data_IF_912684080780
#
_entry.id   IF_912684080780
#
_cell.length_a   1.000
_cell.length_b   1.000
_cell.length_c   1.000
_cell.angle_alpha   90.00
_cell.angle_beta   90.00
_cell.angle_gamma   90.00
#
_symmetry.space_group_name_H-M   'P 1'
#
loop_
_entity.id
_entity.type
_entity.pdbx_description
1 polymer ?
#
# COMPACT_ATOMS: atom_id res chain seq x y z
N UNK A 1 26.47 34.62 33.36
CA UNK A 1 25.03 34.20 33.54
C UNK A 1 25.02 34.59 31.86
N UNK A 2 25.01 36.37 31.64
CA UNK A 2 24.81 36.77 29.61
C UNK A 2 25.97 35.84 28.69
N UNK A 3 26.99 35.08 29.24
CA UNK A 3 27.49 34.18 28.63
C UNK A 3 26.83 32.82 27.44
N UNK A 4 25.79 32.54 29.24
CA UNK A 4 25.28 31.12 28.54
C UNK A 4 23.84 31.31 27.81
N UNK A 5 23.66 33.07 28.01
CA UNK A 5 22.49 33.33 27.21
C UNK A 5 22.70 33.60 25.99
N UNK A 6 23.59 34.25 25.73
CA UNK A 6 24.41 34.45 24.32
C UNK A 6 24.63 32.83 23.47
N UNK A 7 25.17 32.00 23.97
CA UNK A 7 24.90 30.62 23.55
C UNK A 7 23.92 29.99 23.43
N UNK A 8 22.88 30.24 24.29
CA UNK A 8 21.36 29.59 24.06
C UNK A 8 20.97 29.86 22.47
N UNK A 9 20.89 31.35 22.94
CA UNK A 9 20.57 32.23 21.52
C UNK A 9 21.06 32.22 20.43
N UNK A 10 22.46 31.63 20.16
CA UNK A 10 22.81 31.29 18.76
C UNK A 10 22.52 29.44 18.61
N UNK A 11 22.31 28.63 19.61
CA UNK A 11 22.02 27.38 18.97
C UNK A 11 20.19 27.46 18.43
N UNK A 12 19.56 28.41 19.19
CA UNK A 12 17.90 28.68 18.87
C UNK A 12 18.21 29.36 17.43
N UNK A 13 19.04 30.11 17.23
CA UNK A 13 19.12 30.51 15.60
C UNK A 13 19.20 29.59 14.70
N UNK A 14 20.38 28.98 14.85
CA UNK A 14 21.12 27.62 14.49
C UNK A 14 19.97 26.57 13.73
N UNK A 15 19.01 26.15 15.17
CA UNK A 15 18.08 25.76 14.86
C UNK A 15 16.98 25.96 14.11
N UNK A 16 16.14 27.72 14.45
CA UNK A 16 15.13 27.81 13.52
C UNK A 16 15.75 27.79 11.58
N UNK A 17 16.94 27.90 11.53
CA UNK A 17 17.73 28.14 10.31
C UNK A 17 17.83 26.47 9.56
N UNK A 18 18.27 26.15 10.76
CA UNK A 18 17.99 24.11 10.09
C UNK A 18 16.56 24.12 9.64
N UNK A 19 15.24 24.45 10.58
CA UNK A 19 14.10 24.04 10.14
C UNK A 19 13.50 24.82 8.74
N UNK A 20 14.01 26.25 8.85
CA UNK A 20 13.32 26.61 7.99
C UNK A 20 14.06 26.03 6.27
N UNK A 21 15.55 26.03 6.39
CA UNK A 21 15.93 24.73 4.99
C UNK A 21 14.87 23.22 5.17
N UNK A 22 14.58 22.61 5.91
CA UNK A 22 13.97 21.72 6.29
C UNK A 22 12.45 21.65 5.91
N UNK A 23 12.11 22.69 6.14
CA UNK A 23 10.26 23.11 5.43
C UNK A 23 10.74 23.47 4.19
N UNK A 24 11.05 24.45 3.91
CA UNK A 24 11.70 25.01 2.11
C UNK A 24 11.90 23.25 1.08
N UNK A 25 12.51 21.92 1.73
CA UNK A 25 13.01 21.61 1.27
C UNK A 25 11.53 20.34 1.38
N UNK A 26 10.80 20.25 2.24
CA UNK A 26 9.50 19.30 2.33
C UNK A 26 8.49 20.23 1.86
N UNK A 27 8.53 21.18 1.43
CA UNK A 27 7.58 22.10 0.36
C UNK A 27 8.00 22.19 -1.45
N UNK A 28 9.33 21.45 -1.64
CA UNK A 28 9.73 21.56 -3.11
C UNK A 28 9.57 19.88 -3.17
N UNK A 29 9.61 19.00 -2.02
CA UNK A 29 9.28 17.45 -2.12
C UNK A 29 7.78 17.43 -2.50
N UNK A 30 7.15 17.89 -1.70
CA UNK A 30 5.62 18.37 -1.84
C UNK A 30 5.25 18.36 -3.75
N UNK A 31 5.96 19.78 -3.98
CA UNK A 31 5.61 20.06 -5.29
C UNK A 31 5.84 19.02 -6.62
N UNK A 32 7.03 18.68 -5.96
CA UNK A 32 7.78 17.20 -6.84
C UNK A 32 6.48 16.09 -7.07
N UNK A 33 6.11 15.76 -5.63
CA UNK A 33 5.35 14.78 -5.68
C UNK A 33 3.72 15.10 -6.94
N UNK A 34 3.21 16.38 -6.30
CA UNK A 34 2.05 16.91 -7.30
C UNK A 34 2.45 16.85 -8.84
N UNK A 35 3.63 17.40 -9.21
CA UNK A 35 4.39 16.95 -10.30
C UNK A 35 4.15 15.71 -10.96
N UNK A 36 4.69 15.07 -10.33
CA UNK A 36 4.50 13.37 -10.71
C UNK A 36 3.33 13.14 -10.96
N UNK A 37 2.48 13.32 -9.71
CA UNK A 37 0.87 12.98 -9.98
C UNK A 37 0.19 13.46 -11.22
N UNK A 38 0.87 15.02 -11.69
CA UNK A 38 -0.28 15.59 -12.89
C UNK A 38 0.57 14.67 -14.50
N UNK A 39 1.78 14.20 -14.07
CA UNK A 39 2.64 13.55 -14.93
C UNK A 39 1.61 12.12 -14.99
N UNK A 40 1.72 11.55 -14.13
CA UNK A 40 1.07 9.88 -13.95
C UNK A 40 -0.06 10.07 -15.18
N UNK A 41 -0.79 11.16 -13.76
CA UNK A 41 -2.19 11.35 -14.53
C UNK A 41 -2.60 11.69 -16.04
N UNK A 42 -1.39 12.03 -16.71
CA UNK A 42 -1.26 12.84 -18.40
C UNK A 42 -0.66 11.70 -19.36
N UNK A 43 0.08 10.43 -18.86
CA UNK A 43 0.38 9.25 -19.16
C UNK A 43 -0.83 8.63 -19.32
N UNK A 44 -1.26 8.30 -18.54
CA UNK A 44 -2.94 7.53 -18.43
C UNK A 44 -3.56 8.02 -18.77
N UNK A 45 -3.89 8.86 -19.17
CA UNK A 45 -5.01 9.89 -20.34
C UNK A 45 -3.99 9.04 -21.99
N UNK A 46 -2.97 9.97 -22.01
CA UNK A 46 -2.55 9.28 -23.32
C UNK A 46 -3.03 7.72 -23.22
N UNK A 47 -2.47 6.62 -22.80
CA UNK A 47 -2.51 5.98 -23.22
C UNK A 47 -4.12 5.19 -23.24
N UNK A 48 -4.95 5.66 -22.51
CA UNK A 48 -6.99 5.44 -22.83
C UNK A 48 -6.63 6.11 -24.00
N UNK A 49 -6.07 7.02 -24.56
CA UNK A 49 -6.22 7.71 -26.02
C UNK A 49 -5.56 6.85 -27.04
N UNK A 50 -4.74 6.43 -26.97
CA UNK A 50 -3.58 4.98 -27.61
C UNK A 50 -4.44 3.84 -27.74
N UNK A 51 -4.97 3.59 -27.14
CA UNK A 51 -6.08 2.33 -27.11
C UNK A 51 -7.42 2.36 -27.86
N UNK A 52 -7.36 4.07 -27.82
CA UNK A 52 -8.62 4.00 -28.62
C UNK A 52 -8.60 4.51 -30.07
N UNK A 53 -7.45 4.44 -30.39
CA UNK A 53 -7.13 4.83 -31.80
C UNK A 53 -6.28 3.53 -33.02
N UNK A 54 -6.03 2.49 -32.08
CA UNK A 54 -5.85 0.98 -32.41
C UNK A 54 -6.98 -0.18 -32.98
N UNK A 55 -8.08 0.40 -33.17
CA UNK A 55 -9.45 0.14 -34.10
C UNK A 55 -9.51 0.75 -35.43
N UNK A 56 -8.88 0.94 -36.45
CA UNK A 56 -9.11 1.10 -37.73
C UNK A 56 -7.77 0.25 -38.67
N UNK A 57 -8.42 0.10 -39.99
CA UNK A 57 -7.04 -0.91 -40.67
C UNK A 57 -6.87 -2.38 -40.37
N UNK A 58 -7.25 -3.58 -40.95
CA UNK A 58 -7.84 -3.86 -42.25
C UNK A 58 -8.43 -4.71 -42.43
N UNK A 59 -9.50 -4.54 -43.16
CA UNK A 59 -10.50 -5.65 -43.68
C UNK A 59 -10.53 -5.68 -45.03
N UNK A 60 -9.94 -6.25 -45.90
CA UNK A 60 -10.22 -6.54 -47.48
C UNK A 60 -11.38 -7.01 -47.48
N UNK A 61 -13.04 -6.83 -47.87
CA UNK A 61 -13.57 -7.78 -48.79
C UNK A 61 -14.47 -6.38 -49.95
N UNK A 62 -14.87 -6.69 -51.40
CA UNK A 62 -15.97 -6.53 -51.86
C UNK A 62 -17.31 -6.44 -51.59
N UNK A 63 -17.59 -5.40 -52.80
CA UNK A 63 -18.72 -4.87 -52.87
C UNK A 63 -20.28 -5.40 -53.11
N UNK A 64 -20.85 -4.59 -53.21
CA UNK A 64 -22.81 -4.51 -53.26
C UNK A 64 -23.07 -4.01 -52.25
N UNK A 65 -23.82 -2.79 -52.11
CA UNK A 65 -24.59 -1.96 -52.62
C UNK A 65 -25.52 -1.54 -52.61
N UNK A 66 -25.67 0.10 -53.17
CA UNK A 66 -27.26 0.78 -52.91
C UNK A 66 -27.47 1.91 -50.99
N UNK A 67 -27.01 3.14 -51.54
CA UNK A 67 -27.26 4.06 -51.59
C UNK A 67 -28.73 4.56 -50.69
N UNK A 68 -28.46 5.04 -49.79
CA UNK A 68 -29.48 6.22 -49.20
C UNK A 68 -28.92 7.33 -48.39
N UNK A 69 -28.98 8.52 -48.67
CA UNK A 69 -28.78 9.81 -47.59
C UNK A 69 -29.18 10.35 -46.85
N UNK A 70 -28.62 10.70 -45.63
CA UNK A 70 -28.58 12.13 -45.31
C UNK A 70 -28.19 13.15 -44.28
N UNK A 71 -27.90 14.17 -44.72
CA UNK A 71 -27.14 14.54 -44.64
C UNK A 71 -27.37 16.05 -43.35
N UNK A 72 -25.95 16.20 -42.34
CA UNK A 72 -26.36 17.48 -41.49
C UNK A 72 -24.87 17.74 -41.15
N UNK A 73 -24.63 18.99 -41.31
CA UNK A 73 -23.56 19.67 -41.04
C UNK A 73 -23.20 20.35 -40.10
N UNK A 74 -21.75 20.43 -39.66
CA UNK A 74 -20.69 21.06 -38.81
C UNK A 74 -21.31 22.76 -38.36
N UNK A 75 -20.97 23.13 -37.37
CA UNK A 75 -20.12 24.06 -37.85
C UNK A 75 -18.84 24.25 -36.55
N UNK A 76 -18.14 24.35 -37.41
CA UNK A 76 -16.25 24.71 -37.38
C UNK A 76 -15.97 26.73 -36.24
N UNK A 77 -15.12 26.75 -35.34
CA UNK A 77 -14.86 27.89 -35.16
C UNK A 77 -14.71 28.61 -33.90
N UNK A 78 -13.54 28.48 -33.40
CA UNK A 78 -13.56 29.58 -31.99
C UNK A 78 -12.31 29.74 -31.86
N UNK A 79 -11.72 30.85 -32.68
CA UNK A 79 -10.28 31.17 -32.57
C UNK A 79 -9.15 31.00 -31.64
N UNK A 80 -8.25 30.77 -31.35
CA UNK A 80 -6.83 31.09 -30.70
C UNK A 80 -6.14 32.27 -31.09
N UNK A 81 -6.60 33.30 -29.31
CA UNK A 81 -5.57 34.31 -29.37
C UNK A 81 -4.48 34.11 -28.98
N UNK A 82 -2.99 34.47 -29.79
CA UNK A 82 -2.02 34.65 -29.34
C UNK A 82 -1.73 35.42 -28.24
N UNK A 83 -0.90 35.46 -27.18
CA UNK A 83 -0.21 36.56 -26.35
C UNK A 83 1.47 36.29 -26.55
N UNK A 84 2.01 36.75 -27.45
CA UNK A 84 3.46 37.08 -27.61
C UNK A 84 3.57 38.31 -26.73
N UNK A 85 4.68 37.28 -25.44
CA UNK A 85 5.87 38.52 -24.73
C UNK A 85 6.89 37.92 -24.58
N UNK A 86 7.83 38.17 -25.81
CA UNK A 86 9.37 38.73 -25.84
C UNK A 86 10.22 38.68 -24.42
N UNK A 87 11.00 37.77 -24.35
CA UNK A 87 11.99 38.29 -23.36
C UNK A 87 13.25 37.62 -24.22
N UNK A 88 14.12 38.32 -23.87
CA UNK A 88 15.74 38.02 -24.77
C UNK A 88 16.08 37.02 -23.56
N UNK A 89 16.77 35.84 -24.22
CA UNK A 89 18.64 36.00 -24.55
C UNK A 89 19.50 36.39 -23.64
N UNK A 90 19.90 34.89 -23.62
CA UNK A 90 21.65 34.73 -23.10
C UNK A 90 21.58 33.51 -23.27
N UNK A 91 22.94 33.41 -24.52
CA UNK A 91 23.23 32.03 -25.05
C UNK A 91 24.10 31.55 -23.83
N UNK A 92 23.68 30.16 -23.54
CA UNK A 92 24.69 28.85 -23.50
C UNK A 92 24.65 27.69 -24.47
N UNK A 93 25.88 27.44 -24.94
CA UNK A 93 26.43 26.71 -26.22
C UNK A 93 25.69 25.27 -26.50
N UNK A 94 25.05 25.19 -27.55
CA UNK A 94 24.15 24.03 -28.30
C UNK A 94 25.59 22.90 -28.25
N UNK A 95 25.40 22.17 -27.53
CA UNK A 95 26.09 21.09 -27.60
C UNK A 95 25.11 19.82 -28.37
N UNK A 96 25.30 19.80 -29.74
CA UNK A 96 25.30 18.94 -30.49
C UNK A 96 25.17 17.21 -29.75
N UNK A 97 23.65 16.76 -28.83
CA UNK A 97 23.85 15.49 -28.91
C UNK A 97 23.43 14.81 -30.02
N UNK A 98 24.09 13.39 -30.65
CA UNK A 98 24.26 13.01 -31.61
C UNK A 98 22.73 12.23 -31.80
N UNK A 99 21.66 12.52 -32.90
CA UNK A 99 20.52 12.02 -32.61
C UNK A 99 20.81 10.36 -32.92
N UNK A 100 21.09 9.99 -32.23
CA UNK A 100 21.02 8.08 -32.59
C UNK A 100 19.97 7.73 -31.24
N UNK A 101 18.69 7.96 -31.48
CA UNK A 101 17.74 7.16 -31.09
C UNK A 101 17.76 5.83 -31.38
N UNK A 102 18.43 4.59 -30.69
CA UNK A 102 18.40 3.25 -30.58
C UNK A 102 16.93 3.30 -31.00
N UNK A 103 16.65 2.48 -32.78
CA UNK A 103 15.13 1.34 -32.59
C UNK A 103 15.52 0.58 -31.87
N UNK A 104 14.41 0.30 -31.08
CA UNK A 104 13.40 -0.74 -30.43
C UNK A 104 14.27 -2.31 -30.92
N UNK A 105 15.41 -2.60 -30.66
CA UNK A 105 15.28 -4.30 -30.98
C UNK A 105 14.10 -4.86 -31.04
N UNK A 106 13.49 -5.93 -32.35
CA UNK A 106 12.85 -6.83 -32.18
C UNK A 106 12.64 -7.42 -30.77
N UNK A 107 11.88 -7.16 -29.83
CA UNK A 107 11.85 -8.00 -28.49
C UNK A 107 10.93 -9.29 -29.28
N UNK A 108 11.80 -10.15 -29.29
CA UNK A 108 11.87 -11.69 -29.74
C UNK A 108 10.85 -11.80 -29.20
N UNK A 109 9.33 -11.92 -29.46
CA UNK A 109 8.68 -12.67 -28.31
C UNK A 109 8.49 -13.78 -28.00
N UNK A 110 9.12 -14.10 -27.05
CA UNK A 110 9.41 -15.27 -26.53
C UNK A 110 8.33 -16.02 -25.79
N UNK A 111 7.99 -17.09 -26.50
CA UNK A 111 6.11 -17.72 -26.02
C UNK A 111 6.62 -17.98 -24.56
N UNK A 112 5.63 -18.31 -23.68
CA UNK A 112 5.29 -18.27 -22.56
C UNK A 112 6.85 -19.75 -22.11
N UNK A 113 7.81 -19.22 -21.41
CA UNK A 113 8.72 -20.16 -20.92
C UNK A 113 7.84 -20.72 -19.72
N UNK A 114 8.62 -21.65 -19.84
CA UNK A 114 7.74 -22.86 -18.72
C UNK A 114 7.67 -22.28 -17.40
N UNK A 115 6.78 -22.26 -16.38
CA UNK A 115 6.80 -21.74 -15.33
C UNK A 115 8.01 -22.41 -14.24
N UNK A 116 9.20 -21.81 -14.69
CA UNK A 116 10.21 -22.56 -13.53
C UNK A 116 9.61 -22.13 -12.30
N UNK A 117 9.38 -23.57 -11.41
CA UNK A 117 8.78 -22.85 -10.03
C UNK A 117 9.87 -22.80 -9.20
N UNK A 118 11.26 -22.85 -9.57
CA UNK A 118 12.21 -22.24 -8.65
C UNK A 118 12.34 -19.93 -8.74
N UNK A 119 11.94 -20.08 -9.56
CA UNK A 119 12.22 -18.31 -9.82
C UNK A 119 11.12 -17.49 -9.55
N UNK A 120 11.83 -16.41 -8.32
CA UNK A 120 10.71 -15.84 -7.59
C UNK A 120 10.49 -14.49 -8.51
N UNK A 121 8.80 -14.28 -8.65
CA UNK A 121 8.32 -13.40 -9.65
C UNK A 121 7.25 -13.02 -8.92
N UNK A 122 7.51 -11.51 -8.97
CA UNK A 122 6.27 -10.76 -8.76
C UNK A 122 5.58 -10.12 -9.89
N UNK A 123 4.40 -10.05 -9.69
CA UNK A 123 3.28 -9.66 -10.47
C UNK A 123 2.16 -8.55 -10.21
N UNK A 124 1.75 -7.78 -10.61
CA UNK A 124 0.55 -6.46 -10.42
C UNK A 124 -0.39 -7.59 -10.03
N UNK A 125 -0.87 -8.46 -10.34
CA UNK A 125 -1.98 -9.71 -10.39
C UNK A 125 -2.87 -10.08 -8.96
N UNK A 126 -3.66 -9.49 -9.13
CA UNK A 126 -4.43 -9.98 -7.55
C UNK A 126 -5.03 -11.33 -7.87
N UNK A 127 -4.02 -11.93 -7.18
CA UNK A 127 -4.01 -13.99 -7.09
C UNK A 127 -5.44 -13.85 -6.54
N UNK A 128 -5.75 -15.02 -6.86
CA UNK A 128 -7.50 -15.59 -6.22
C UNK A 128 -7.11 -16.48 -4.91
N UNK A 129 -5.85 -17.01 -4.74
CA UNK A 129 -5.59 -18.02 -3.93
C UNK A 129 -5.56 -17.04 -2.50
N UNK A 130 -5.18 -15.73 -2.62
CA UNK A 130 -5.04 -14.85 -1.78
C UNK A 130 -6.40 -14.54 -1.04
N UNK A 131 -7.04 -14.79 -1.55
CA UNK A 131 -8.60 -14.45 -1.12
C UNK A 131 -9.25 -15.32 0.10
N UNK A 132 -8.32 -16.38 0.60
CA UNK A 132 -9.19 -17.22 1.42
C UNK A 132 -8.18 -16.64 2.84
N UNK A 133 -8.10 -16.20 3.12
CA UNK A 133 -7.56 -14.95 4.55
C UNK A 133 -8.42 -14.31 4.86
N UNK A 134 -7.82 -14.31 6.42
CA UNK A 134 -8.80 -12.86 7.21
C UNK A 134 -7.92 -11.72 6.85
N UNK A 135 -8.15 -10.53 6.73
CA UNK A 135 -7.84 -9.59 6.17
C UNK A 135 -8.35 -8.30 7.41
N UNK A 136 -6.82 -7.72 8.37
CA UNK A 136 -7.15 -6.61 9.08
C UNK A 136 -7.85 -5.34 8.13
N UNK A 137 -8.81 -4.65 7.97
CA UNK A 137 -9.15 -3.89 6.47
C UNK A 137 -9.44 -2.18 7.43
N UNK A 138 -9.28 -1.93 8.56
CA UNK A 138 -9.34 -0.97 8.89
C UNK A 138 -9.01 -1.44 10.82
N UNK A 139 -8.98 -0.14 11.63
CA UNK A 139 -8.90 0.20 13.00
C UNK A 139 -10.19 -0.15 13.46
N UNK A 140 -10.82 -0.74 14.44
CA UNK A 140 -11.90 -1.21 15.29
C UNK A 140 -12.62 0.46 15.55
N UNK A 141 -11.55 0.98 16.32
CA UNK A 141 -11.79 2.73 17.05
C UNK A 141 -12.23 3.80 15.67
N UNK A 142 -12.48 3.54 14.40
CA UNK A 142 -12.35 3.98 12.93
C UNK A 142 -13.91 3.96 12.69
N UNK A 143 -14.09 2.79 13.16
CA UNK A 143 -15.46 2.40 12.66
C UNK A 143 -16.29 2.65 13.82
N UNK A 144 -16.77 3.85 14.35
CA UNK A 144 -17.68 4.23 15.33
C UNK A 144 -19.46 3.97 14.73
N UNK A 145 -20.21 3.54 15.86
CA UNK A 145 -21.73 3.86 15.60
C UNK A 145 -22.12 4.35 15.11
N UNK A 146 -22.89 4.63 13.37
CA UNK A 146 -23.28 5.62 12.54
C UNK A 146 -21.96 6.09 11.62
N UNK A 147 -21.04 5.50 11.67
CA UNK A 147 -19.76 5.85 10.82
C UNK A 147 -19.89 4.58 9.76
N UNK A 148 -19.14 5.38 8.49
CA UNK A 148 -18.66 4.29 6.84
C UNK A 148 -17.79 4.62 6.64
N UNK A 149 -16.91 3.02 6.73
CA UNK A 149 -15.44 2.89 6.07
C UNK A 149 -15.33 2.33 4.61
N UNK A 150 -15.41 3.37 3.69
CA UNK A 150 -15.37 2.35 2.43
C UNK A 150 -13.71 2.21 2.22
N UNK A 151 -13.48 0.78 1.73
CA UNK A 151 -12.52 0.92 1.14
C UNK A 151 -12.63 -0.25 -0.26
N UNK A 152 -11.39 -0.78 -0.73
CA UNK A 152 -10.89 -1.62 -1.85
C UNK A 152 -10.42 -2.80 -1.61
N UNK A 153 -11.05 -3.89 -1.72
CA UNK A 153 -10.14 -5.55 -1.59
C UNK A 153 -10.29 -6.35 -2.85
N UNK A 154 -9.07 -6.66 -3.05
CA UNK A 154 -9.27 -7.48 -4.27
C UNK A 154 -9.83 -6.86 -5.58
N UNK A 155 -9.53 -5.43 -6.00
CA UNK A 155 -9.92 -4.97 -7.06
C UNK A 155 -11.54 -4.08 -6.79
N UNK A 156 -12.75 -5.00 -5.89
CA UNK A 156 -13.38 -4.66 -5.18
C UNK A 156 -14.00 -3.68 -4.16
N UNK A 157 -14.94 -2.81 -4.47
CA UNK A 157 -15.67 -1.74 -3.66
C UNK A 157 -16.31 -2.20 -2.01
N UNK A 158 -16.27 -1.76 -1.09
CA UNK A 158 -17.07 -2.39 0.07
C UNK A 158 -16.82 -1.16 1.25
N UNK A 159 -17.84 -2.04 1.59
CA UNK A 159 -17.83 -0.43 2.52
C UNK A 159 -18.38 -1.15 4.02
N UNK A 160 -17.58 -0.93 5.78
CA UNK A 160 -17.68 -1.55 6.66
C UNK A 160 -18.41 0.04 7.27
N UNK A 161 -19.86 -0.59 8.33
CA UNK A 161 -19.96 -0.44 9.48
C UNK A 161 -20.73 -0.85 10.12
N UNK A 162 -21.60 -0.43 11.41
CA UNK A 162 -21.78 -1.20 12.64
C UNK A 162 -23.65 -1.40 12.56
N UNK A 163 -24.12 -2.90 12.60
CA UNK A 163 -25.73 -2.96 12.25
C UNK A 163 -25.97 -2.35 13.99
N UNK A 164 -27.71 -2.56 14.34
CA UNK A 164 -28.59 -2.47 15.03
C UNK A 164 -27.80 -3.04 16.38
N UNK A 165 -26.90 -4.16 16.57
CA UNK A 165 -26.11 -4.92 17.74
C UNK A 165 -25.09 -4.33 17.87
N UNK A 166 -24.52 -3.10 17.53
CA UNK A 166 -23.25 -2.52 16.72
C UNK A 166 -21.91 -3.49 16.44
N UNK A 167 -22.72 -4.85 15.90
CA UNK A 167 -21.57 -5.09 15.34
C UNK A 167 -20.61 -4.92 13.94
N UNK A 168 -19.44 -5.44 13.77
CA UNK A 168 -19.34 -4.82 12.19
C UNK A 168 -19.65 -5.43 11.41
N UNK A 169 -19.95 -4.74 10.03
CA UNK A 169 -20.69 -5.43 8.95
C UNK A 169 -19.57 -5.22 7.67
N UNK A 170 -19.94 -5.78 6.77
CA UNK A 170 -19.20 -5.63 5.42
C UNK A 170 -20.10 -5.89 4.31
N UNK A 171 -20.54 -4.63 3.34
CA UNK A 171 -20.92 -5.03 2.04
C UNK A 171 -20.60 -4.24 0.86
N UNK A 172 -20.91 -5.14 -0.26
CA UNK A 172 -20.44 -4.23 -1.27
C UNK A 172 -20.72 -3.10 -1.44
N UNK A 173 -20.11 -1.99 -1.92
CA UNK A 173 -20.25 -0.42 -1.93
C UNK A 173 -20.71 -0.10 -3.45
N UNK A 174 -21.56 -0.76 -3.57
CA UNK A 174 -22.61 -0.37 -5.26
C UNK A 174 -24.00 -1.21 -4.85
N UNK A 175 -24.53 -0.07 -4.87
CA UNK A 175 -26.14 -0.25 -4.54
C UNK A 175 -26.58 -0.65 -5.55
N UNK A 176 -27.06 -1.53 -5.50
CA UNK A 176 -28.21 -3.25 -6.39
C UNK A 176 -28.84 -2.31 -7.17
N UNK A 177 -29.60 -1.29 -6.75
CA UNK A 177 -30.35 -0.38 -8.35
C UNK A 177 -29.81 0.04 -9.20
N UNK A 178 -28.48 1.11 -9.02
CA UNK A 178 -27.63 2.04 -10.05
C UNK A 178 -26.16 1.88 -9.72
N UNK A 179 -25.44 0.97 -8.99
CA UNK A 179 -24.49 1.05 -8.69
C UNK A 179 -24.09 2.28 -7.83
N UNK A 180 -24.59 3.08 -7.27
CA UNK A 180 -24.03 4.18 -6.84
C UNK A 180 -23.35 3.78 -5.35
N UNK A 181 -22.05 4.70 -5.03
CA UNK A 181 -21.41 4.42 -3.56
C UNK A 181 -22.85 4.52 -2.43
N UNK A 182 -22.67 3.19 -1.56
CA UNK A 182 -23.59 3.08 -0.41
C UNK A 182 -23.04 4.27 0.32
N UNK A 183 -21.07 3.86 0.58
CA UNK A 183 -20.82 4.95 1.22
C UNK A 183 -21.02 6.30 1.22
N UNK A 184 -21.20 7.01 0.24
CA UNK A 184 -21.95 8.28 0.14
C UNK A 184 -23.07 9.03 0.74
N UNK A 185 -23.53 7.82 1.37
CA UNK A 185 -24.77 7.72 2.08
C UNK A 185 -24.94 8.05 3.71
N UNK A 186 -25.72 7.20 4.42
CA UNK A 186 -25.99 7.34 5.47
C UNK A 186 -26.65 5.68 6.19
N UNK A 187 -25.64 5.60 8.04
CA UNK A 187 -26.45 4.54 8.28
C UNK A 187 -27.61 5.21 8.64
N UNK A 188 -28.66 4.18 9.16
CA UNK A 188 -30.03 4.60 9.76
C UNK A 188 -30.42 3.15 10.68
N UNK A 189 -30.71 3.61 11.81
CA UNK A 189 -31.21 2.10 12.84
C UNK A 189 -30.27 0.59 12.34
N UNK A 190 -28.99 0.97 12.14
CA UNK A 190 -27.84 -0.24 11.54
C UNK A 190 -28.09 -0.41 10.27
N UNK A 191 -28.40 0.35 9.14
CA UNK A 191 -28.83 -0.21 7.82
C UNK A 191 -28.25 0.94 7.52
N UNK A 192 -27.44 0.73 5.84
CA UNK A 192 -27.23 1.75 4.85
C UNK A 192 -28.07 2.20 4.12
N UNK A 193 -28.23 3.51 4.27
CA UNK A 193 -29.07 4.23 2.97
C UNK A 193 -29.06 5.34 2.00
N UNK A 194 -28.77 4.07 0.51
CA UNK A 194 -28.08 5.02 -0.28
C UNK A 194 -28.75 6.06 -0.51
N UNK A 195 -27.81 7.21 -0.90
CA UNK A 195 -28.14 8.59 -0.94
C UNK A 195 -28.39 9.30 -1.82
N UNK A 196 -28.99 7.96 -3.26
CA UNK A 196 -29.96 8.15 -4.42
C UNK A 196 -31.34 8.23 -4.46
N UNK A 197 -32.16 7.09 -4.20
CA UNK A 197 -33.06 6.42 -3.99
C UNK A 197 -33.84 6.27 -2.65
N UNK A 198 -32.80 6.37 -1.37
CA UNK A 198 -33.02 6.18 -0.21
C UNK A 198 -33.23 4.48 -0.09
N UNK A 199 -32.73 3.71 -0.89
CA UNK A 199 -32.81 2.13 -0.54
C UNK A 199 -31.89 1.85 0.52
N UNK A 200 -32.91 0.73 2.07
CA UNK A 200 -31.30 0.84 2.60
C UNK A 200 -31.02 -0.94 2.89
N UNK A 201 -29.83 -1.17 2.90
CA UNK A 201 -29.17 -2.63 3.10
C UNK A 201 -29.02 -2.89 4.28
N UNK A 202 -29.19 -3.88 5.04
CA UNK A 202 -28.62 -4.21 5.78
C UNK A 202 -27.35 -5.12 5.88
N UNK A 203 -26.90 -5.75 7.07
CA UNK A 203 -25.38 -6.35 7.21
C UNK A 203 -25.42 -7.86 6.38
N UNK A 204 -26.19 -8.38 5.91
CA UNK A 204 -26.32 -9.15 5.64
C UNK A 204 -26.13 -8.90 3.25
N UNK A 205 -26.24 -7.57 3.55
CA UNK A 205 -26.67 -7.18 2.15
C UNK A 205 -27.81 -6.68 1.54
N UNK A 206 -28.90 -7.56 2.43
CA UNK A 206 -30.40 -7.54 1.61
C UNK A 206 -30.69 -6.19 1.71
N UNK A 207 -31.41 -5.71 0.71
CA UNK A 207 -32.23 -4.63 0.26
C UNK A 207 -33.36 -4.83 1.31
N UNK A 208 -33.78 -3.85 2.60
CA UNK A 208 -35.16 -3.84 3.27
C UNK A 208 -36.03 -2.78 3.48
N UNK A 209 -35.67 -1.61 2.56
CA UNK A 209 -36.62 -0.85 2.34
C UNK A 209 -36.22 0.07 0.61
N UNK A 210 -37.44 0.81 -0.15
CA UNK A 210 -37.38 1.01 -1.08
C UNK A 210 -38.39 2.26 -0.60
N UNK A 211 -38.05 3.41 -0.41
CA UNK A 211 -39.27 4.43 -0.63
C UNK A 211 -40.12 4.59 -1.69
N UNK A 212 -39.76 4.64 -2.99
CA UNK A 212 -40.46 5.33 -4.25
C UNK A 212 -40.99 4.28 -5.19
N UNK A 213 -41.02 2.72 -4.47
CA UNK A 213 -41.53 1.47 -4.97
C UNK A 213 -41.98 0.52 -4.04
N UNK A 214 -43.05 -0.36 -4.42
CA UNK A 214 -43.11 -1.54 -3.99
C UNK A 214 -41.92 -2.57 -3.48
N UNK A 215 -41.98 -2.88 -2.16
CA UNK A 215 -40.42 -3.79 -2.44
C UNK A 215 -40.48 -4.80 -3.12
N UNK A 216 -39.56 -5.18 -3.92
CA UNK A 216 -39.25 -6.44 -4.70
C UNK A 216 -38.37 -7.35 -4.06
N UNK A 217 -38.33 -7.93 -3.36
CA UNK A 217 -38.07 -9.28 -2.64
C UNK A 217 -36.68 -10.11 -3.12
N UNK A 218 -35.37 -10.37 -2.76
CA UNK A 218 -34.69 -10.98 -3.55
C UNK A 218 -33.35 -10.14 -3.92
N UNK A 219 -33.78 -8.78 -3.91
CA UNK A 219 -32.58 -7.80 -4.36
C UNK A 219 -31.86 -7.13 -2.82
N UNK A 220 -30.30 -7.30 -3.23
CA UNK A 220 -29.40 -7.19 -2.56
C UNK A 220 -28.17 -6.81 -2.89
N UNK A 221 -27.08 -6.67 -2.31
CA UNK A 221 -25.58 -6.49 -2.94
C UNK A 221 -25.26 -8.01 -2.16
N UNK A 222 -23.77 -8.30 -2.53
CA UNK A 222 -22.97 -8.99 -1.52
C UNK A 222 -22.47 -8.23 -0.44
N UNK A 223 -21.95 -9.29 0.67
CA UNK A 223 -21.92 -9.41 2.01
C UNK A 223 -20.81 -9.72 1.76
N UNK A 224 -19.93 -9.86 2.99
CA UNK A 224 -18.32 -10.32 3.42
C UNK A 224 -18.68 -10.35 4.90
N UNK A 225 -18.13 -12.01 5.45
CA UNK A 225 -17.93 -11.90 6.67
C UNK A 225 -16.98 -11.03 7.37
N UNK A 226 -17.29 -10.78 8.92
CA UNK A 226 -16.36 -9.99 9.44
C UNK A 226 -16.65 -9.82 11.17
N UNK A 227 -15.29 -9.57 11.56
CA UNK A 227 -15.47 -9.91 13.10
C UNK A 227 -14.20 -8.96 13.36
N UNK A 228 -14.89 -8.28 14.78
CA UNK A 228 -13.72 -7.47 15.68
C UNK A 228 -13.37 -7.89 16.36
N UNK A 229 -11.59 -7.83 16.64
CA UNK A 229 -10.40 -9.01 16.85
C UNK A 229 -9.38 -7.69 17.40
N UNK A 230 -9.13 -8.03 18.12
CA UNK A 230 -7.55 -6.99 18.62
C UNK A 230 -7.62 -5.44 17.92
N UNK A 231 -8.51 -5.28 18.27
CA UNK A 231 -8.69 -3.67 17.50
C UNK A 231 -8.55 -3.54 16.08
N UNK A 232 -8.95 -4.20 15.59
CA UNK A 232 -9.28 -4.20 14.02
C UNK A 232 -10.65 -4.95 13.43
N UNK A 233 -10.98 -4.35 12.56
CA UNK A 233 -12.07 -5.15 12.01
C UNK A 233 -11.76 -5.94 10.94
N UNK A 234 -11.72 -7.24 11.08
CA UNK A 234 -11.63 -8.09 10.04
C UNK A 234 -12.35 -8.53 8.94
N UNK A 235 -11.66 -8.92 7.40
CA UNK A 235 -12.93 -9.25 6.70
C UNK A 235 -11.98 -10.33 6.12
N UNK A 236 -13.18 -11.64 5.91
CA UNK A 236 -12.77 -12.69 4.83
C UNK A 236 -13.62 -12.58 3.57
N UNK A 237 -12.96 -12.68 2.36
CA UNK A 237 -12.81 -12.14 1.39
C UNK A 237 -13.02 -13.66 0.13
N UNK A 238 -12.90 -15.03 1.26
CA UNK A 238 -12.71 -16.37 0.34
C UNK A 238 -13.68 -16.61 0.33
N UNK A 239 -13.64 -18.22 -0.63
CA UNK A 239 -15.42 -18.62 -0.94
C UNK A 239 -15.75 -19.46 0.46
N UNK A 240 -16.70 -19.51 0.33
CA UNK A 240 -17.25 -19.58 1.54
C UNK A 240 -17.51 -19.53 2.80
N UNK A 241 -17.29 -19.60 3.78
CA UNK A 241 -17.55 -19.69 5.21
C UNK A 241 -16.30 -19.88 5.68
N UNK A 242 -15.83 -17.99 6.65
CA UNK A 242 -14.28 -18.68 6.86
C UNK A 242 -14.07 -19.98 7.87
N UNK A 243 -13.14 -21.12 8.04
CA UNK A 243 -12.97 -21.94 8.24
C UNK A 243 -12.43 -21.75 10.44
N UNK A 244 -12.18 -20.87 10.16
CA UNK A 244 -11.79 -20.43 11.80
C UNK A 244 -11.83 -19.37 11.67
N UNK A 245 -11.16 -18.27 13.16
CA UNK A 245 -11.29 -17.07 13.75
C UNK A 245 -9.94 -16.43 13.15
N UNK A 246 -10.02 -15.31 13.14
CA UNK A 246 -8.34 -14.44 12.84
C UNK A 246 -7.37 -14.61 13.42
N UNK A 247 -6.23 -14.67 13.45
CA UNK A 247 -5.17 -15.25 13.98
C UNK A 247 -4.91 -14.37 15.27
N UNK A 248 -4.69 -15.28 16.49
CA UNK A 248 -4.04 -14.51 17.45
C UNK A 248 -2.75 -13.32 18.18
N UNK A 249 -2.08 -13.26 16.79
CA UNK A 249 -0.73 -12.24 16.51
C UNK A 249 -0.82 -10.70 16.36
N UNK A 250 -2.42 -10.78 16.50
CA UNK A 250 -1.92 -9.01 16.46
C UNK A 250 -2.45 -7.75 17.44
N UNK A 251 -2.68 -9.05 18.56
CA UNK A 251 -3.38 -7.22 19.51
C UNK A 251 -1.30 -7.13 19.98
N UNK A 252 -1.17 -5.66 20.71
CA UNK A 252 0.02 -5.31 21.53
C UNK A 252 0.39 -6.44 22.60
N UNK A 253 1.67 -7.05 22.41
CA UNK A 253 2.19 -7.56 23.45
C UNK A 253 1.81 -6.89 24.47
N UNK A 254 2.18 -8.19 26.22
CA UNK A 254 1.57 -7.68 27.21
C UNK A 254 2.64 -6.46 27.47
N UNK A 255 1.81 -5.26 28.25
CA UNK A 255 2.71 -4.51 28.86
C UNK A 255 3.34 -3.55 27.76
N UNK A 256 3.04 -3.31 26.28
CA UNK A 256 2.90 -2.35 25.16
C UNK A 256 1.15 -1.65 25.23
N UNK A 257 1.47 -0.09 25.77
CA UNK A 257 0.22 0.74 24.91
C UNK A 257 0.78 1.02 23.46
N UNK A 258 -0.72 1.23 22.86
CA UNK A 258 -0.56 1.65 21.75
C UNK A 258 -0.66 2.99 21.55
N UNK A 259 0.18 2.91 20.86
CA UNK A 259 0.94 5.18 20.68
C UNK A 259 0.27 5.61 19.19
N UNK A 260 0.45 4.91 18.12
CA UNK A 260 -0.27 5.63 17.04
C UNK A 260 -0.94 4.15 16.43
N UNK A 261 -1.87 4.18 15.30
CA UNK A 261 -2.96 3.54 14.58
C UNK A 261 -3.14 4.47 13.51
N UNK A 262 -2.97 4.16 11.97
CA UNK A 262 -2.01 4.86 10.88
C UNK A 262 -2.86 3.91 9.69
N UNK A 263 -3.71 4.48 8.98
CA UNK A 263 -4.48 4.13 7.71
C UNK A 263 -3.89 4.87 6.71
N UNK A 264 -3.19 4.47 5.13
CA UNK A 264 -3.21 4.72 4.22
C UNK A 264 -3.41 3.88 2.71
N UNK A 265 -3.91 4.75 1.80
CA UNK A 265 -4.25 3.96 0.16
C UNK A 265 -2.71 4.49 0.01
N UNK A 266 -1.89 3.36 -0.58
CA UNK A 266 -0.47 3.71 -1.51
C UNK A 266 -0.71 2.86 -2.73
N UNK A 267 -0.45 4.04 -3.57
CA UNK A 267 -0.91 3.71 -5.55
C UNK A 267 0.46 2.17 -5.82
N UNK A 268 1.16 1.72 -4.83
CA UNK A 268 2.04 0.63 -5.15
C UNK A 268 1.58 -0.93 -4.88
N UNK A 269 1.86 -1.64 -5.48
CA UNK A 269 1.46 -3.31 -5.33
C UNK A 269 1.95 -3.61 -4.15
N UNK A 270 1.31 -4.25 -3.34
CA UNK A 270 1.10 -4.86 -2.08
C UNK A 270 2.23 -5.67 -1.44
N UNK A 271 3.02 -6.71 -2.66
CA UNK A 271 4.07 -7.43 -2.63
C UNK A 271 5.49 -6.30 -2.40
N UNK A 272 5.71 -5.30 -3.09
CA UNK A 272 6.39 -4.78 -3.18
C UNK A 272 6.38 -4.04 -2.29
N UNK A 273 5.38 -3.43 -1.20
CA UNK A 273 5.48 -2.83 -0.21
C UNK A 273 6.09 -3.60 1.13
N UNK A 274 5.70 -4.79 1.01
CA UNK A 274 5.49 -5.98 2.09
C UNK A 274 7.08 -6.60 2.12
N UNK A 275 8.07 -6.77 0.77
CA UNK A 275 9.59 -6.66 0.42
C UNK A 275 10.00 -5.54 0.99
N UNK A 276 9.76 -4.05 0.61
CA UNK A 276 10.51 -3.26 1.37
C UNK A 276 10.31 -3.23 2.46
N UNK A 277 9.35 -3.24 3.44
CA UNK A 277 9.57 -3.40 4.87
C UNK A 277 10.22 -4.66 5.26
N UNK A 278 10.35 -5.80 4.58
CA UNK A 278 10.57 -7.23 4.70
C UNK A 278 12.69 -6.74 4.47
N UNK A 279 12.68 -5.56 3.96
CA UNK A 279 14.34 -5.62 3.64
C UNK A 279 14.79 -4.29 5.08
N UNK A 280 15.68 -4.63 5.82
CA UNK A 280 16.18 -3.66 6.56
C UNK A 280 17.86 -3.04 6.45
N UNK A 281 18.31 -3.30 4.92
CA UNK A 281 19.55 -3.52 4.14
C UNK A 281 19.42 -2.11 3.97
N UNK A 282 18.06 -1.74 3.65
CA UNK A 282 17.88 -0.15 2.71
C UNK A 282 18.13 1.23 3.42
N UNK A 283 17.75 0.21 4.84
CA UNK A 283 17.37 1.67 6.35
C UNK A 283 18.52 2.70 6.35
N UNK A 284 19.86 2.22 6.44
CA UNK A 284 20.93 3.41 6.48
C UNK A 284 20.94 4.94 5.05
N UNK A 285 20.68 3.93 3.96
CA UNK A 285 20.53 4.79 2.56
C UNK A 285 19.24 5.77 2.57
N UNK A 286 18.03 5.09 2.83
CA UNK A 286 16.82 5.67 2.24
C UNK A 286 16.45 6.65 3.52
N UNK A 287 16.65 6.20 4.87
CA UNK A 287 16.05 6.90 5.79
C UNK A 287 17.13 7.44 6.75
N UNK A 288 18.15 8.54 5.85
CA UNK A 288 19.37 9.58 6.22
C UNK A 288 18.43 10.42 6.90
N UNK A 289 17.06 10.97 7.26
CA UNK A 289 16.13 12.17 8.01
C UNK A 289 15.48 11.36 8.36
N UNK A 290 15.30 10.75 8.73
CA UNK A 290 14.48 9.96 9.44
C UNK A 290 14.80 9.52 10.95
N UNK A 291 14.61 7.95 10.93
CA UNK A 291 14.88 6.94 11.98
C UNK A 291 16.43 6.66 12.06
N UNK A 292 17.14 6.79 10.41
CA UNK A 292 18.46 5.59 10.23
C UNK A 292 19.37 7.48 10.19
N UNK A 293 19.13 8.48 10.50
CA UNK A 293 19.91 9.61 10.77
C UNK A 293 21.36 9.62 11.37
N UNK A 294 22.03 9.58 10.59
CA UNK A 294 23.63 9.12 11.48
C UNK A 294 24.39 7.75 11.73
N UNK A 295 23.51 6.70 11.29
CA UNK A 295 24.00 5.33 11.57
C UNK A 295 24.99 5.34 10.01
N UNK A 296 25.94 4.46 10.61
CA UNK A 296 27.23 4.17 10.04
C UNK A 296 26.80 2.83 9.15
N UNK A 297 27.17 3.10 8.05
CA UNK A 297 26.95 1.70 7.22
C UNK A 297 27.76 0.65 7.68
N UNK A 298 27.09 -0.45 7.90
CA UNK A 298 27.37 -1.79 8.24
C UNK A 298 28.44 -2.40 6.91
N UNK A 299 29.27 -3.07 7.45
CA UNK A 299 30.69 -4.41 5.81
C UNK A 299 29.54 -5.23 5.65
N UNK A 300 28.61 -5.55 6.90
CA UNK A 300 27.63 -6.53 6.37
C UNK A 300 25.97 -6.52 7.32
N UNK A 301 25.32 -6.75 6.68
CA UNK A 301 23.75 -7.06 6.86
C UNK A 301 23.58 -8.28 6.42
N UNK A 302 23.03 -8.81 7.77
CA UNK A 302 22.95 -10.23 7.92
C UNK A 302 21.35 -10.59 8.48
N UNK A 303 20.69 -11.86 8.08
CA UNK A 303 19.50 -11.82 8.44
C UNK A 303 19.25 -13.17 9.04
N UNK A 304 19.33 -13.35 10.27
CA UNK A 304 19.53 -14.91 11.33
C UNK A 304 17.76 -15.22 11.49
N UNK A 305 17.19 -16.48 10.42
CA UNK A 305 16.07 -17.04 10.46
C UNK A 305 16.24 -18.07 11.50
N UNK A 306 15.55 -17.81 12.49
CA UNK A 306 14.67 -18.39 13.31
C UNK A 306 13.92 -19.23 13.31
N UNK A 307 12.68 -18.96 12.92
CA UNK A 307 11.52 -19.30 12.22
C UNK A 307 11.46 -19.40 10.52
N UNK A 308 10.36 -20.60 10.39
CA UNK A 308 10.04 -20.19 8.64
C UNK A 308 10.13 -19.06 8.52
N UNK A 309 9.04 -18.01 8.81
CA UNK A 309 8.79 -16.62 8.43
C UNK A 309 9.36 -15.56 9.45
N UNK A 310 10.46 -15.74 10.32
CA UNK A 310 10.64 -15.30 11.55
C UNK A 310 12.45 -15.27 11.78
N UNK A 311 13.26 -14.09 12.36
CA UNK A 311 14.07 -13.72 12.60
C UNK A 311 14.66 -12.43 13.17
N UNK A 312 15.95 -12.24 13.54
CA UNK A 312 16.39 -11.25 13.72
C UNK A 312 17.55 -10.88 12.78
N UNK A 313 17.73 -9.27 12.92
CA UNK A 313 18.97 -8.47 11.57
C UNK A 313 20.06 -8.57 12.53
N UNK A 314 21.41 -8.24 12.23
CA UNK A 314 22.40 -8.60 12.30
C UNK A 314 23.18 -6.85 11.64
N UNK A 315 23.35 -6.07 11.90
CA UNK A 315 23.77 -5.55 13.53
C UNK A 315 22.93 -5.08 14.20
N UNK A 316 21.43 -4.92 13.54
CA UNK A 316 20.32 -4.01 14.53
C UNK A 316 19.58 -4.87 15.76
N UNK A 317 19.22 -4.80 16.20
CA UNK A 317 18.38 -5.23 17.34
C UNK A 317 17.08 -4.86 16.71
N UNK A 318 16.83 -5.91 15.69
CA UNK A 318 15.33 -5.74 15.40
C UNK A 318 15.27 -7.69 14.66
N UNK A 319 14.40 -8.23 15.55
CA UNK A 319 13.12 -8.86 15.04
C UNK A 319 12.30 -8.72 14.26
N UNK A 320 12.10 -9.70 13.62
CA UNK A 320 11.14 -8.93 12.08
C UNK A 320 10.57 -10.49 12.05
N UNK A 321 8.85 -10.69 11.74
CA UNK A 321 8.21 -11.43 11.05
C UNK A 321 7.21 -11.36 10.04
N UNK A 322 7.24 -12.09 8.90
CA UNK A 322 6.15 -12.20 7.96
C UNK A 322 5.39 -12.94 8.30
N UNK A 323 3.76 -12.83 9.06
CA UNK A 323 2.48 -13.26 9.45
C UNK A 323 1.78 -13.41 8.11
N UNK A 324 1.47 -14.30 7.22
CA UNK A 324 0.09 -14.58 6.26
C UNK A 324 -1.13 -13.55 6.42
N UNK A 325 -1.86 -13.06 5.40
CA UNK A 325 -1.70 -12.81 4.30
C UNK A 325 -0.42 -11.90 3.63
N UNK A 326 -0.69 -10.69 4.40
CA UNK A 326 0.34 -9.34 4.26
C UNK A 326 0.52 -8.62 5.56
N UNK A 327 0.70 -9.54 6.61
CA UNK A 327 0.97 -8.76 8.09
C UNK A 327 2.81 -8.49 8.49
N UNK A 328 3.60 -7.59 8.55
CA UNK A 328 4.87 -7.99 9.28
C UNK A 328 4.52 -6.98 10.73
N UNK A 329 5.93 -8.14 11.24
CA UNK A 329 5.84 -7.71 13.12
C UNK A 329 7.09 -7.51 12.82
N UNK A 330 7.13 -6.53 13.61
CA UNK A 330 8.86 -6.19 14.00
C UNK A 330 9.11 -5.61 15.62
N UNK A 331 9.75 -5.96 16.29
CA UNK A 331 9.91 -5.77 17.65
C UNK A 331 11.65 -5.40 17.66
N UNK A 332 11.86 -3.60 18.07
CA UNK A 332 13.13 -2.96 17.66
C UNK A 332 13.25 -2.67 19.33
N UNK A 333 14.66 -3.30 19.17
CA UNK A 333 15.17 -3.13 20.73
C UNK A 333 15.82 -1.12 20.70
N UNK A 334 15.33 -0.90 21.71
CA UNK A 334 16.10 0.72 21.93
C UNK A 334 17.04 0.93 23.30
N UNK A 335 18.61 1.40 22.85
CA UNK A 335 19.18 2.28 24.45
C UNK A 335 18.61 3.25 25.06
N UNK A 336 18.15 4.25 24.31
CA UNK A 336 17.46 5.40 24.63
C UNK A 336 16.19 5.48 23.34
N UNK A 337 15.48 6.24 23.45
CA UNK A 337 14.48 6.87 22.69
C UNK A 337 14.99 7.13 20.92
N UNK A 338 14.25 6.63 20.03
CA UNK A 338 15.47 6.72 18.52
C UNK A 338 16.37 6.52 18.67
N UNK A 339 17.72 5.80 19.57
CA UNK A 339 18.89 5.15 19.63
C UNK A 339 18.74 3.99 19.62
N UNK A 340 19.87 2.77 18.69
CA UNK A 340 19.72 1.29 18.71
C UNK A 340 20.86 1.12 18.82
N UNK A 341 20.83 0.07 19.96
CA UNK A 341 21.83 -0.35 20.60
C UNK A 341 22.60 -1.60 19.12
N UNK A 342 23.93 -1.42 18.21
CA UNK A 342 24.33 -2.40 17.75
C UNK A 342 24.92 -3.52 18.20
N UNK A 343 25.01 -4.62 17.94
CA UNK A 343 25.61 -5.94 18.49
C UNK A 343 24.57 -6.39 19.34
N UNK A 344 23.28 -5.86 19.69
CA UNK A 344 22.72 -6.82 20.84
C UNK A 344 21.70 -7.03 19.99
N UNK A 345 20.96 -8.48 20.67
CA UNK A 345 20.08 -8.23 20.42
C UNK A 345 18.48 -8.21 20.90
N UNK A 346 17.31 -7.65 20.03
CA UNK A 346 16.24 -7.07 20.46
C UNK A 346 15.83 -7.49 22.03
N UNK A 347 16.09 -8.45 21.94
CA UNK A 347 15.77 -8.86 23.55
C UNK A 347 16.18 -8.58 24.68
N UNK A 348 17.57 -7.79 24.53
CA UNK A 348 18.84 -7.87 25.60
C UNK A 348 18.57 -6.51 25.21
N UNK A 349 17.82 -5.41 24.70
CA UNK A 349 16.91 -4.38 25.02
C UNK A 349 16.09 -3.73 26.57
N UNK A 350 16.15 -2.51 26.74
CA UNK A 350 15.49 -2.22 27.93
C UNK A 350 14.19 -1.64 27.87
N UNK A 351 14.03 -1.35 26.48
CA UNK A 351 13.17 -0.55 26.27
C UNK A 351 12.78 -0.69 24.33
N UNK A 352 11.53 -1.45 24.29
CA UNK A 352 11.12 -1.79 22.87
C UNK A 352 9.51 -1.21 21.94
N UNK A 353 10.29 -0.83 20.24
CA UNK A 353 9.08 -0.46 19.93
C UNK A 353 8.77 -1.39 19.64
N UNK A 354 7.30 -2.05 19.09
CA UNK A 354 6.44 -2.90 18.45
C UNK A 354 5.55 -1.99 17.70
N UNK A 355 6.07 -2.77 16.48
CA UNK A 355 5.29 -2.26 14.82
C UNK A 355 4.54 -3.47 14.41
N UNK A 356 3.58 -2.97 14.09
CA UNK A 356 2.36 -4.11 12.85
C UNK A 356 2.23 -3.27 11.66
N UNK A 357 2.52 -4.02 10.41
CA UNK A 357 2.30 -3.50 9.14
C UNK A 357 1.25 -4.01 8.80
N UNK A 358 0.69 -3.87 7.66
CA UNK A 358 -0.58 -4.93 7.25
C UNK A 358 -0.77 -3.80 5.53
N UNK A 359 -0.22 -4.38 4.11
CA UNK A 359 -0.23 -4.21 3.58
C UNK A 359 -1.19 -4.85 2.60
N UNK A 360 -2.15 -4.50 2.80
CA UNK A 360 -4.21 -5.22 2.42
C UNK A 360 -3.62 -4.78 0.93
N UNK A 361 -3.81 -6.00 -0.24
CA UNK A 361 -4.05 -5.84 -1.68
C UNK A 361 -5.49 -5.06 -2.08
N UNK A 362 -5.61 -3.72 -2.17
CA UNK A 362 -6.94 -2.81 -2.51
C UNK A 362 -6.99 -3.03 -4.11
N UNK A 363 -6.54 -2.96 -5.01
CA UNK A 363 -6.78 -2.87 -6.39
C UNK A 363 -5.12 -3.53 -6.89
N UNK A 364 -5.39 -3.77 -8.49
CA UNK A 364 -3.39 -3.71 -9.33
C UNK A 364 -3.24 -2.92 -8.75
N UNK A 365 -1.54 -2.85 -8.58
CA UNK A 365 -0.93 -1.73 -8.16
C UNK A 365 -0.79 -1.00 -6.64
N UNK A 366 -1.89 -1.52 -6.35
CA UNK A 366 -2.67 -0.40 -4.88
C UNK A 366 -2.55 -0.90 -3.80
N UNK A 367 -2.03 -0.40 -2.66
CA UNK A 367 -1.67 -0.94 -1.13
C UNK A 367 -2.76 0.11 -0.44
N UNK A 368 -3.70 -0.81 0.41
CA UNK A 368 -3.98 -0.32 1.92
C UNK A 368 -3.56 -0.65 2.79
N UNK A 369 -2.58 0.60 3.35
CA UNK A 369 -1.47 0.32 4.42
C UNK A 369 -2.24 0.53 5.97
N UNK A 370 -2.11 -0.55 6.82
CA UNK A 370 -2.65 -0.58 8.17
C UNK A 370 -1.01 -0.34 8.86
N UNK A 371 -0.94 0.70 9.84
CA UNK A 371 0.46 0.45 10.71
C UNK A 371 0.13 1.28 12.17
N UNK A 372 0.30 0.14 13.31
CA UNK A 372 0.46 0.03 14.61
C UNK A 372 1.39 0.37 15.10
N UNK A 373 1.10 1.35 16.28
CA UNK A 373 3.13 1.69 16.88
C UNK A 373 2.57 1.26 18.20
N UNK A 374 3.17 0.02 18.82
CA UNK A 374 3.14 0.32 20.08
C UNK A 374 4.58 0.00 21.23
N UNK A 375 4.55 0.60 22.48
CA UNK A 375 5.91 0.80 23.12
C UNK A 375 5.55 0.25 24.32
N UNK A 376 6.42 -0.33 24.95
CA UNK A 376 6.53 -1.04 26.31
C UNK A 376 7.05 0.02 27.51
N UNK A 377 7.22 1.37 27.05
CA UNK A 377 7.57 2.67 27.98
C UNK A 377 6.90 4.00 27.16
N UNK A 378 7.12 5.09 28.37
CA UNK A 378 6.34 6.29 27.62
C UNK A 378 4.67 6.00 27.65
N UNK A 379 4.05 5.42 28.39
CA UNK A 379 2.25 5.09 28.37
C UNK A 379 1.56 6.50 28.74
N UNK A 380 2.55 7.33 29.43
CA UNK A 380 1.93 8.99 29.82
C UNK A 380 1.86 9.56 28.17
N UNK A 381 2.77 9.08 27.28
CA UNK A 381 2.98 10.12 26.40
C UNK A 381 1.82 10.51 25.21
N UNK A 382 0.67 8.55 25.11
CA UNK A 382 -0.39 9.04 24.62
C UNK A 382 -1.42 9.79 24.98
N UNK A 383 -0.89 10.78 26.40
CA UNK A 383 -2.13 11.79 26.72
C UNK A 383 -1.69 12.68 26.50
N UNK A 384 -0.39 12.93 26.01
CA UNK A 384 0.00 14.23 25.40
C UNK A 384 -0.78 14.63 24.65
N UNK A 385 -1.87 16.08 24.40
CA UNK A 385 -2.92 16.91 23.06
C UNK A 385 -1.87 16.98 21.92
N UNK A 386 -2.10 16.68 20.82
CA UNK A 386 -1.28 16.47 19.55
C UNK A 386 -0.60 15.47 19.29
N UNK A 387 -0.21 14.45 20.09
CA UNK A 387 0.71 13.58 19.72
C UNK A 387 0.51 12.73 18.23
N UNK A 388 -0.61 12.45 18.18
CA UNK A 388 -0.79 11.48 17.34
C UNK A 388 -0.76 12.70 16.05
N UNK A 389 -0.56 13.41 15.56
CA UNK A 389 -0.53 14.65 14.77
C UNK A 389 1.33 14.46 14.51
N UNK A 390 1.74 14.44 15.62
CA UNK A 390 2.82 14.25 15.41
C UNK A 390 3.63 13.00 15.05
N UNK A 391 2.86 11.75 15.66
CA UNK A 391 3.23 10.20 14.69
C UNK A 391 2.74 10.45 13.39
N UNK A 392 1.89 10.63 13.18
CA UNK A 392 1.40 10.56 11.78
C UNK A 392 2.34 11.39 10.72
N UNK A 393 2.52 12.67 11.29
CA UNK A 393 3.83 13.01 10.10
C UNK A 393 5.04 12.29 10.10
N UNK A 394 5.42 11.49 11.30
CA UNK A 394 7.04 11.33 11.42
C UNK A 394 6.52 9.80 10.42
N UNK A 395 5.42 9.15 10.73
CA UNK A 395 5.38 7.89 9.78
C UNK A 395 5.07 8.40 8.41
N UNK A 396 4.06 9.43 8.17
CA UNK A 396 3.79 9.76 6.63
C UNK A 396 5.34 10.08 6.26
N UNK A 397 6.17 10.83 6.54
CA UNK A 397 8.16 11.45 6.33
C UNK A 397 8.43 9.98 5.89
N UNK A 398 8.62 8.80 7.17
CA UNK A 398 9.20 7.44 6.79
C UNK A 398 8.63 6.93 5.43
N UNK A 399 7.32 6.65 5.62
CA UNK A 399 6.82 6.27 4.12
C UNK A 399 6.85 7.00 2.88
N UNK A 400 6.98 7.89 2.89
CA UNK A 400 7.84 9.00 1.95
C UNK A 400 8.67 8.63 1.64
N UNK A 401 9.53 8.61 1.97
CA UNK A 401 11.03 8.15 1.77
C UNK A 401 11.44 6.45 1.10
N UNK A 402 10.50 5.70 1.65
CA UNK A 402 10.05 4.14 1.16
C UNK A 402 9.40 4.17 -0.02
N UNK A 403 8.19 5.01 -0.16
CA UNK A 403 7.34 5.22 -1.18
C UNK A 403 7.64 5.67 -3.12
N UNK A 404 8.95 6.33 -2.60
CA UNK A 404 9.84 6.83 -3.85
C UNK A 404 10.52 5.88 -4.41
N UNK A 405 11.10 4.92 -3.70
CA UNK A 405 11.56 3.93 -4.18
C UNK A 405 11.23 2.41 -5.01
N UNK A 406 9.98 2.11 -3.72
CA UNK A 406 8.90 1.02 -4.26
C UNK A 406 8.36 1.39 -5.67
N UNK A 407 7.76 2.63 -6.14
CA UNK A 407 7.31 2.96 -6.90
C UNK A 407 8.23 2.99 -8.22
N UNK A 408 9.19 3.64 -8.02
CA UNK A 408 10.49 3.20 -9.17
C UNK A 408 10.50 1.97 -9.31
N UNK A 409 10.68 0.87 -8.71
CA UNK A 409 10.69 -0.51 -8.86
C UNK A 409 9.43 -0.87 -9.13
N UNK A 410 8.03 -0.12 -8.89
CA UNK A 410 6.80 -0.94 -9.80
C UNK A 410 7.22 -0.66 -11.10
N UNK A 411 7.39 0.68 -11.36
CA UNK A 411 7.18 1.20 -12.78
C UNK A 411 8.57 0.21 -14.01
N UNK A 412 9.82 -0.24 -13.30
CA UNK A 412 10.88 -1.34 -14.03
C UNK A 412 9.87 -2.40 -13.64
N UNK A 413 9.37 -3.11 -13.25
CA UNK A 413 8.51 -4.18 -12.69
C UNK A 413 7.41 -4.24 -14.46
N UNK A 414 6.97 -3.18 -14.37
CA UNK A 414 5.91 -2.88 -15.39
C UNK A 414 6.71 -2.97 -16.77
N UNK A 415 7.67 -1.89 -17.10
CA UNK A 415 8.47 -2.25 -18.19
C UNK A 415 9.24 -3.53 -18.30
N UNK A 416 9.04 -4.64 -17.06
CA UNK A 416 9.47 -6.06 -17.78
C UNK A 416 10.97 -6.76 -17.13
N UNK A 417 10.96 -5.31 -16.07
CA UNK A 417 12.15 -5.78 -15.15
C UNK A 417 12.14 -6.64 -14.57
N UNK A 418 12.87 -7.33 -13.84
CA UNK A 418 12.73 -8.47 -12.54
C UNK A 418 13.23 -7.70 -11.40
N UNK A 419 11.99 -7.87 -10.31
CA UNK A 419 12.87 -7.30 -8.96
C UNK A 419 13.76 -7.92 -8.25
N UNK A 420 13.83 -9.14 -8.21
CA UNK A 420 14.39 -10.52 -8.01
C UNK A 420 15.67 -10.97 -8.91
N UNK A 421 16.47 -9.89 -9.45
CA UNK A 421 17.01 -10.36 -10.44
C UNK A 421 18.43 -11.15 -9.80
N UNK A 422 18.53 -10.01 -8.89
CA UNK A 422 19.88 -10.77 -8.09
C UNK A 422 19.55 -10.21 -6.67
N UNK A 423 19.11 -11.97 -6.06
CA UNK A 423 19.13 -12.06 -4.60
C UNK A 423 20.31 -11.91 -3.90
N UNK A 424 20.04 -11.30 -2.76
CA UNK A 424 21.44 -10.88 -1.74
C UNK A 424 21.22 -12.06 0.08
N UNK A 425 22.09 -12.05 0.24
CA UNK A 425 21.92 -12.95 1.06
C UNK A 425 20.87 -12.50 2.63
N UNK A 426 20.99 -11.03 2.79
CA UNK A 426 20.34 -10.18 3.68
C UNK A 426 18.30 -10.61 2.76
N UNK A 427 18.08 -10.82 1.87
CA UNK A 427 16.99 -10.71 1.69
C UNK A 427 16.36 -12.12 2.07
N UNK A 428 16.86 -12.81 2.81
CA UNK A 428 16.11 -14.13 3.36
C UNK A 428 14.84 -13.85 3.49
N UNK A 429 14.45 -12.99 4.37
CA UNK A 429 12.63 -12.96 4.65
C UNK A 429 11.96 -12.43 3.38
N UNK A 430 12.77 -11.98 2.67
CA UNK A 430 11.43 -11.62 1.56
C UNK A 430 11.47 -11.89 0.48
N UNK A 431 12.71 -12.94 0.54
CA UNK A 431 12.52 -14.26 -0.36
C UNK A 431 11.60 -15.38 0.16
N UNK A 432 11.71 -15.36 1.05
CA UNK A 432 10.55 -16.83 2.07
C UNK A 432 8.91 -15.84 1.96
N UNK A 433 9.26 -14.61 1.93
CA UNK A 433 8.01 -14.32 1.85
C UNK A 433 7.58 -14.39 0.12
N UNK A 434 8.16 -14.14 -0.97
CA UNK A 434 8.22 -14.24 -2.21
C UNK A 434 7.59 -15.71 -2.40
N UNK A 435 8.35 -16.39 -2.39
CA UNK A 435 8.12 -17.97 -2.22
C UNK A 435 6.64 -18.39 -1.67
N UNK A 436 6.49 -17.95 -0.77
CA UNK A 436 4.99 -18.30 -0.10
C UNK A 436 4.31 -17.62 -1.56
N UNK A 437 4.21 -16.29 -1.32
CA UNK A 437 3.64 -16.12 -2.07
C UNK A 437 2.93 -16.59 -3.66
N UNK A 438 4.50 -16.86 -3.89
CA UNK A 438 4.16 -18.09 -5.56
C UNK A 438 3.72 -19.18 -5.45
N UNK A 439 3.75 -19.73 -4.37
CA UNK A 439 2.64 -20.87 -3.92
C UNK A 439 1.68 -20.49 -3.77
N UNK A 440 0.95 -20.03 -3.27
CA UNK A 440 -0.46 -19.61 -3.07
C UNK A 440 -1.09 -19.20 -4.81
N UNK A 441 -0.23 -18.44 -5.16
CA UNK A 441 -0.30 -18.16 -6.66
C UNK A 441 -0.34 -19.39 -7.53
N UNK A 442 0.06 -20.42 -7.74
CA UNK A 442 0.10 -21.67 -8.08
C UNK A 442 -0.69 -22.63 -7.68
N UNK A 443 -1.58 -22.29 -6.72
CA UNK A 443 -2.77 -23.05 -5.88
C UNK A 443 -1.56 -24.17 -4.79
N UNK A 444 -0.73 -24.13 -4.57
CA UNK A 444 0.13 -25.09 -3.80
C UNK A 444 0.43 -24.88 -2.16
N UNK A 445 -0.22 -24.03 -1.70
CA UNK A 445 -0.26 -23.61 -0.60
C UNK A 445 -1.85 -23.99 0.32
N UNK A 446 -1.75 -24.92 1.49
CA UNK A 446 -2.73 -25.70 2.33
C UNK A 446 -2.56 -24.94 3.86
N UNK A 447 -3.48 -24.51 4.25
CA UNK A 447 -3.51 -23.28 5.56
C UNK A 447 -2.96 -24.54 6.70
N UNK A 448 -3.63 -25.70 6.51
CA UNK A 448 -2.88 -27.02 7.51
C UNK A 448 -1.67 -27.56 7.09
N UNK A 449 -1.09 -27.12 6.29
CA UNK A 449 0.29 -27.53 6.04
C UNK A 449 1.52 -26.85 6.77
N UNK A 450 1.57 -25.70 7.88
CA UNK A 450 2.44 -25.42 8.82
C UNK A 450 3.64 -26.58 8.78
N UNK A 451 3.22 -27.60 8.75
CA UNK A 451 4.11 -28.81 9.03
C UNK A 451 4.48 -29.62 7.72
N UNK A 452 3.84 -29.52 6.38
CA UNK A 452 4.44 -29.88 5.34
C UNK A 452 5.42 -29.37 4.60
N UNK A 453 5.87 -28.14 4.88
CA UNK A 453 6.59 -27.36 4.45
C UNK A 453 7.97 -27.32 4.72
N UNK A 454 7.83 -27.70 6.20
CA UNK A 454 9.54 -28.26 6.89
C UNK A 454 10.23 -29.08 6.26
N UNK A 455 9.98 -29.87 5.42
CA UNK A 455 10.61 -31.02 4.24
C UNK A 455 11.16 -31.04 3.41
N UNK A 456 10.35 -29.53 2.23
CA UNK A 456 11.04 -29.30 1.31
C UNK A 456 11.86 -27.76 1.46
N UNK A 457 11.70 -27.14 2.63
CA UNK A 457 12.46 -26.04 2.54
C UNK A 457 13.48 -25.97 3.69
N UNK A 458 14.56 -26.44 4.63
CA UNK A 458 15.33 -27.16 5.09
C UNK A 458 16.15 -27.56 4.28
N UNK A 459 15.97 -28.10 3.25
CA UNK A 459 17.07 -29.03 2.58
C UNK A 459 17.54 -27.74 1.17
N UNK A 460 17.41 -26.29 1.01
CA UNK A 460 17.86 -25.74 0.49
C UNK A 460 18.92 -24.93 1.28
N UNK A 461 20.38 -24.77 0.64
CA UNK A 461 21.23 -24.43 0.57
C UNK A 461 21.24 -22.53 1.24
N UNK A 462 21.56 -22.38 2.30
CA UNK A 462 21.74 -20.91 2.59
C UNK A 462 22.37 -20.31 1.64
N UNK A 463 22.08 -19.24 0.44
CA UNK A 463 21.83 -18.58 -0.37
C UNK A 463 23.06 -17.96 0.02
#
# INVERSE_FOLDING_TARGET
MQSKLLGLQDEISEARDKLRTSEARVAQNLKRVDELKAEAASLERMRLASSSSTDSTVSIASRGGAAVAATTSVPDHVEREGIQSRVRGSGMASTSYPSHVPQPSQAVRRGPKPKDSRRLRSSLELEDGLRNFWYPTEFAKKLEPGMMVPFDLFGVPWVLFRDEHSAPTCIKDSCAHRACPLSLGKVINGHVQCPYHGWEFDGSGACTKMPSTRMCHGVGVAALPCVEKDGFVWVWPGDGPPPDLPPDFTAPPAGYDVHAEIMVDVPVEHGLLMENLLDLAHAPFTHTTTFARGWPIPEAVRFHATKMLAGDWDPYPISMSFNPPCIALSTIGLSQPGKIMRGYKAEECKRHLHQLHVCMPSKEGHTRLLYRMSLDFWGWAKHVPFVDVLWKKIAGQVLGEDLVLVLGQQARMIGGDDTWCTPMPYDKLAVRYRRWRNMVADGEYEEGSRNRCTSQYDSWPDV
#
